data_IF_174590893839
#
_entry.id   IF_174590893839
#
_cell.length_a   1.000
_cell.length_b   1.000
_cell.length_c   1.000
_cell.angle_alpha   90.00
_cell.angle_beta   90.00
_cell.angle_gamma   90.00
#
_symmetry.space_group_name_H-M   'P 1'
#
loop_
_entity.id
_entity.type
_entity.pdbx_description
1 polymer ?
#
# COMPACT_ATOMS: atom_id res chain seq x y z
N UNK A 1 -14.39 7.86 7.25
CA UNK A 1 -13.67 7.88 8.55
C UNK A 1 -11.95 7.79 8.12
N UNK A 2 -11.67 7.00 7.70
CA UNK A 2 -10.44 6.43 7.41
C UNK A 2 -9.73 7.63 6.48
N UNK A 3 -9.67 7.49 4.96
CA UNK A 3 -9.11 8.52 4.17
C UNK A 3 -8.85 9.74 4.68
N UNK A 4 -10.02 10.52 5.41
CA UNK A 4 -9.73 11.94 6.00
C UNK A 4 -8.64 11.89 7.47
N UNK A 5 -8.65 10.50 8.00
CA UNK A 5 -7.74 10.80 9.11
C UNK A 5 -6.20 11.16 8.62
N UNK A 6 -6.17 12.34 9.68
CA UNK A 6 -5.28 13.06 9.26
C UNK A 6 -3.58 12.24 9.89
N UNK A 7 -2.49 12.45 9.71
CA UNK A 7 -1.20 11.94 9.84
C UNK A 7 -0.61 12.69 10.67
N UNK A 8 0.04 12.39 11.60
CA UNK A 8 0.59 12.81 13.04
C UNK A 8 2.19 12.63 12.01
N UNK A 9 2.72 13.70 11.22
CA UNK A 9 3.92 12.71 10.26
C UNK A 9 5.17 12.93 11.06
N UNK A 10 4.69 13.53 12.66
CA UNK A 10 6.69 13.28 12.86
C UNK A 10 6.81 12.62 13.97
N UNK A 11 5.38 11.53 14.14
CA UNK A 11 4.93 9.86 14.87
C UNK A 11 4.86 9.31 14.19
N UNK A 12 3.68 9.03 13.00
CA UNK A 12 3.39 8.26 12.04
C UNK A 12 4.36 7.98 10.65
N UNK A 13 4.54 6.83 10.25
CA UNK A 13 4.72 6.62 8.64
C UNK A 13 3.37 7.35 8.04
N UNK A 14 3.74 7.52 6.99
CA UNK A 14 2.61 8.70 5.65
C UNK A 14 1.84 7.72 4.79
N UNK A 15 1.82 6.86 5.43
CA UNK A 15 1.36 5.47 4.80
C UNK A 15 0.23 4.55 5.66
N UNK A 16 -0.54 4.11 5.19
CA UNK A 16 -1.63 3.53 6.11
C UNK A 16 -2.60 2.83 5.00
N UNK A 17 -2.56 1.48 5.04
CA UNK A 17 -3.57 0.22 3.92
C UNK A 17 -4.47 -0.81 5.41
N UNK A 18 -5.50 -0.22 4.71
CA UNK A 18 -6.49 -1.31 5.20
C UNK A 18 -7.43 -1.77 4.12
N UNK A 19 -7.33 -3.38 4.21
CA UNK A 19 -8.36 -4.19 3.71
C UNK A 19 -9.86 -4.52 4.23
N UNK A 20 -10.44 -4.13 3.74
CA UNK A 20 -11.86 -4.17 4.20
C UNK A 20 -12.36 -6.02 3.34
N UNK A 21 -12.57 -7.00 4.02
CA UNK A 21 -13.18 -8.05 3.74
C UNK A 21 -14.66 -7.19 3.23
N UNK A 22 -15.61 -8.08 2.04
CA UNK A 22 -16.30 -7.74 1.47
C UNK A 22 -17.53 -9.22 1.60
N UNK A 23 -17.12 -9.98 2.00
CA UNK A 23 -17.48 -11.59 1.97
C UNK A 23 -17.45 -12.34 0.54
N UNK A 24 -17.88 -12.88 -0.46
CA UNK A 24 -18.01 -13.56 -1.18
C UNK A 24 -17.26 -12.66 -2.16
N UNK A 25 -17.08 -11.79 -2.65
CA UNK A 25 -16.26 -10.93 -2.92
C UNK A 25 -14.74 -10.40 -2.95
N UNK A 26 -14.20 -9.53 -4.28
CA UNK A 26 -12.92 -9.26 -3.73
C UNK A 26 -12.94 -8.50 -2.86
N UNK A 27 -11.95 -8.59 -1.65
CA UNK A 27 -11.47 -7.55 -0.76
C UNK A 27 -10.95 -6.64 -1.72
N UNK A 28 -11.37 -5.15 -1.05
CA UNK A 28 -11.14 -3.61 -1.63
C UNK A 28 -9.93 -2.98 -0.42
N UNK A 29 -8.65 -2.68 -1.18
CA UNK A 29 -7.50 -2.17 -0.39
C UNK A 29 -8.14 -0.85 -0.65
N UNK A 30 -7.69 0.03 0.94
CA UNK A 30 -7.56 1.81 0.85
C UNK A 30 -6.20 1.33 1.41
N UNK A 31 -5.27 2.77 0.15
CA UNK A 31 -4.22 3.27 1.04
C UNK A 31 -4.46 4.50 0.64
N UNK A 32 -4.02 5.33 2.01
CA UNK A 32 -3.56 6.33 2.13
C UNK A 32 -2.60 6.88 2.20
N UNK A 33 -1.59 7.83 1.56
CA UNK A 33 -0.46 8.04 1.67
C UNK A 33 -0.41 9.78 1.43
N UNK A 34 0.45 10.13 2.23
CA UNK A 34 0.70 11.54 2.39
C UNK A 34 1.69 11.75 0.86
N UNK A 35 1.43 13.06 0.29
CA UNK A 35 1.79 13.83 -0.73
C UNK A 35 3.18 14.18 -0.52
N UNK A 36 3.70 14.06 0.91
CA UNK A 36 5.49 14.32 1.24
C UNK A 36 5.95 12.78 0.99
N UNK A 37 5.43 11.69 1.10
CA UNK A 37 6.02 10.57 0.81
C UNK A 37 5.86 10.10 -0.99
N UNK A 38 5.41 10.47 -1.37
CA UNK A 38 4.55 10.12 -2.97
C UNK A 38 4.73 11.28 -3.34
N UNK A 39 4.67 11.09 -4.94
CA UNK A 39 3.99 12.04 -6.03
C UNK A 39 3.32 11.64 -7.30
N UNK A 40 3.09 12.41 -7.92
CA UNK A 40 2.30 12.02 -9.03
C UNK A 40 2.89 10.88 -10.41
N UNK A 41 4.49 10.92 -10.36
CA UNK A 41 4.78 10.02 -10.81
C UNK A 41 5.49 8.76 -10.04
N UNK A 42 5.88 8.67 -9.07
CA UNK A 42 6.01 7.48 -8.14
C UNK A 42 4.94 6.54 -7.82
N UNK A 43 2.95 7.19 -8.04
CA UNK A 43 2.31 6.39 -7.72
C UNK A 43 3.00 5.14 -8.91
N UNK A 44 3.18 5.58 -10.01
CA UNK A 44 2.94 3.93 -10.74
C UNK A 44 4.18 3.32 -10.73
N UNK A 45 4.98 4.03 -9.91
CA UNK A 45 6.34 2.82 -9.39
C UNK A 45 5.65 2.08 -8.52
N UNK A 46 5.21 2.87 -7.33
CA UNK A 46 4.92 1.87 -6.29
C UNK A 46 3.85 1.19 -6.27
N UNK A 47 2.60 1.23 -7.05
CA UNK A 47 1.65 0.36 -7.63
C UNK A 47 1.96 -1.16 -8.08
N UNK A 48 3.38 -0.81 -9.15
CA UNK A 48 3.63 -1.85 -9.71
C UNK A 48 4.97 -2.93 -8.54
N UNK A 49 5.37 -2.35 -8.13
CA UNK A 49 6.17 -3.23 -7.14
C UNK A 49 5.30 -3.89 -5.94
N UNK A 50 4.05 -3.22 -5.74
CA UNK A 50 2.98 -3.60 -5.33
C UNK A 50 2.21 -4.71 -5.06
N UNK A 51 1.97 -5.06 -6.62
CA UNK A 51 1.71 -5.78 -7.37
C UNK A 51 2.71 -6.88 -7.81
N UNK A 52 4.04 -7.02 -8.10
CA UNK A 52 5.07 -7.69 -7.73
C UNK A 52 5.59 -8.60 -6.69
N UNK A 53 5.87 -7.57 -5.40
CA UNK A 53 5.57 -7.91 -4.14
C UNK A 53 4.36 -9.38 -3.56
N UNK A 54 3.19 -8.71 -3.92
CA UNK A 54 1.99 -9.61 -3.53
C UNK A 54 2.20 -10.51 -4.38
N UNK A 55 2.18 -10.83 -5.74
CA UNK A 55 2.13 -11.99 -7.11
C UNK A 55 3.23 -12.92 -6.27
N UNK A 56 4.31 -12.35 -5.64
CA UNK A 56 5.07 -13.30 -5.57
C UNK A 56 5.23 -13.94 -3.90
N UNK A 57 4.59 -13.40 -3.03
CA UNK A 57 4.12 -13.75 -2.22
C UNK A 57 3.15 -14.51 -1.61
N UNK A 58 1.75 -14.54 -2.65
CA UNK A 58 1.16 -15.76 -3.13
C UNK A 58 1.52 -17.09 -3.75
N UNK A 59 3.03 -16.55 -4.65
CA UNK A 59 3.54 -17.33 -5.24
C UNK A 59 4.44 -18.08 -4.00
N UNK A 60 4.36 -17.71 -2.90
CA UNK A 60 5.23 -18.92 -1.80
C UNK A 60 6.43 -18.28 -1.83
N UNK A 61 6.94 -17.20 -2.33
CA UNK A 61 8.42 -16.04 -1.59
C UNK A 61 8.50 -15.99 -0.29
N UNK A 62 9.31 -16.14 0.68
CA UNK A 62 9.63 -15.79 1.95
C UNK A 62 10.11 -14.77 1.91
N UNK A 63 10.86 -14.26 0.94
CA UNK A 63 11.45 -13.16 0.90
C UNK A 63 11.48 -11.75 0.18
N UNK A 64 11.98 -10.27 0.32
CA UNK A 64 11.52 -9.45 -0.40
C UNK A 64 11.81 -9.79 -1.61
N UNK A 65 11.42 -9.24 -3.22
CA UNK A 65 11.46 -9.55 -4.42
C UNK A 65 11.45 -7.76 -5.02
N UNK A 66 11.89 -7.07 -3.99
CA UNK A 66 11.73 -5.47 -4.26
C UNK A 66 13.24 -5.31 -4.06
N UNK A 67 13.91 -4.76 -5.25
CA UNK A 67 15.32 -4.22 -5.06
C UNK A 67 14.83 -2.54 -4.10
N UNK A 68 16.32 -2.79 -3.53
CA UNK A 68 16.72 -1.46 -2.42
C UNK A 68 16.65 -0.11 -3.40
#
# INVERSE_FOLDING_TARGET
AEAGRVFDLAAEIPVRAVVFDLGDGPAVLLLVVHHIAIDGVSNGVFFADLERAYGARVGGAGSSVLEP
#
